data_IF_781820245745
#
_entry.id   IF_781820245745
#
_cell.length_a   1.000
_cell.length_b   1.000
_cell.length_c   1.000
_cell.angle_alpha   90.00
_cell.angle_beta   90.00
_cell.angle_gamma   90.00
#
_symmetry.space_group_name_H-M   'P 1'
#
loop_
_entity.id
_entity.type
_entity.pdbx_description
1 polymer ?
#
# COMPACT_ATOMS: atom_id res chain seq x y z
N UNK A 1 3.04 -11.71 25.05
CA UNK A 1 2.70 -10.70 26.18
C UNK A 1 2.28 -9.61 24.88
N UNK A 2 0.77 -8.90 25.03
CA UNK A 2 0.37 -7.83 24.02
C UNK A 2 1.20 -6.56 24.40
N UNK A 3 1.45 -5.69 23.63
CA UNK A 3 1.63 -3.99 23.99
C UNK A 3 0.77 -3.42 24.57
N UNK A 4 -0.36 -3.90 24.17
CA UNK A 4 -1.81 -3.07 25.20
C UNK A 4 -1.66 -3.63 26.59
N UNK A 5 -1.17 -4.76 26.47
CA UNK A 5 -1.04 -5.53 28.40
C UNK A 5 -0.06 -4.56 29.15
N UNK A 6 0.68 -4.27 28.47
CA UNK A 6 2.45 -3.45 28.84
C UNK A 6 1.84 -1.97 29.38
N UNK A 7 0.98 -1.71 28.27
CA UNK A 7 0.44 0.20 28.84
C UNK A 7 -0.40 -0.56 29.50
N UNK A 8 -1.11 -0.82 29.64
CA UNK A 8 -2.37 -1.24 30.78
C UNK A 8 -1.41 -1.37 32.32
N UNK A 9 -0.53 -2.84 32.53
CA UNK A 9 0.21 -2.43 33.31
C UNK A 9 1.09 -1.26 34.23
N UNK A 10 1.67 -0.27 33.34
CA UNK A 10 2.27 1.00 33.56
C UNK A 10 1.14 1.76 33.73
N UNK A 11 -0.11 1.64 33.95
CA UNK A 11 -1.19 2.60 34.06
C UNK A 11 -1.54 2.19 35.45
N UNK A 12 -1.61 1.18 35.81
CA UNK A 12 -2.00 0.68 37.10
C UNK A 12 -1.02 0.36 37.99
N UNK A 13 0.22 0.32 37.95
CA UNK A 13 1.39 -0.08 38.82
C UNK A 13 2.21 0.78 38.55
N UNK A 14 2.26 1.97 37.17
CA UNK A 14 3.40 2.80 37.02
C UNK A 14 2.49 3.92 38.11
N UNK A 15 3.84 4.69 38.39
CA UNK A 15 3.43 6.32 39.63
C UNK A 15 3.82 7.04 38.39
N UNK A 16 2.74 7.44 37.24
CA UNK A 16 2.77 8.09 36.02
C UNK A 16 1.88 9.60 36.38
N UNK A 17 2.53 10.83 36.34
CA UNK A 17 1.89 11.68 36.43
C UNK A 17 0.71 11.62 35.52
N UNK A 18 -0.38 12.43 36.05
CA UNK A 18 -1.97 12.45 35.64
C UNK A 18 -1.96 12.85 33.73
N UNK A 19 -1.15 13.66 33.63
CA UNK A 19 -1.20 14.25 31.98
C UNK A 19 -0.65 13.43 31.20
N UNK A 20 0.38 11.95 31.81
CA UNK A 20 1.17 11.03 30.91
C UNK A 20 -0.01 9.89 31.28
N UNK A 21 -1.05 9.81 32.28
CA UNK A 21 -2.12 8.45 32.13
C UNK A 21 -3.19 9.01 31.06
N UNK A 22 -3.16 10.82 30.95
CA UNK A 22 -3.99 10.74 29.49
C UNK A 22 -3.16 10.61 28.42
N UNK A 23 -1.90 10.75 27.61
CA UNK A 23 -1.49 10.46 26.77
C UNK A 23 -1.87 9.26 26.30
N UNK A 24 -1.64 8.45 27.56
CA UNK A 24 -1.86 7.12 27.12
C UNK A 24 -2.88 6.34 26.77
N UNK A 25 -3.85 6.37 27.96
CA UNK A 25 -5.37 6.32 27.17
C UNK A 25 -5.89 6.46 26.14
N UNK A 26 -5.70 7.23 24.97
CA UNK A 26 -6.24 7.39 23.85
C UNK A 26 -5.20 6.43 23.04
N UNK A 27 -4.09 6.28 23.41
CA UNK A 27 -3.23 5.19 22.78
C UNK A 27 -4.23 3.78 22.87
N UNK A 28 -4.32 3.18 23.83
CA UNK A 28 -4.29 2.13 24.48
C UNK A 28 -6.29 2.12 23.56
N UNK A 29 -7.33 3.04 23.51
CA UNK A 29 -8.06 3.02 22.44
C UNK A 29 -7.66 2.34 21.21
N UNK A 30 -7.23 3.43 20.51
CA UNK A 30 -6.63 3.11 19.30
C UNK A 30 -6.32 1.60 18.91
N UNK A 31 -5.13 1.14 19.91
CA UNK A 31 -5.05 -0.69 19.57
C UNK A 31 -6.18 -1.33 20.05
N UNK A 32 -7.07 -1.25 20.91
CA UNK A 32 -8.22 -2.03 21.29
C UNK A 32 -9.01 -1.97 19.75
N UNK A 33 -9.49 -0.71 19.30
CA UNK A 33 -10.29 -0.16 18.40
C UNK A 33 -9.73 -0.64 16.98
N UNK A 34 -8.50 -0.59 16.93
CA UNK A 34 -7.66 -1.49 15.42
C UNK A 34 -7.91 -2.95 15.72
N UNK A 35 -7.67 -3.52 17.00
CA UNK A 35 -7.79 -5.08 17.17
C UNK A 35 -9.19 -5.56 16.64
N UNK A 36 -10.58 -4.65 17.51
CA UNK A 36 -11.51 -5.31 16.89
C UNK A 36 -11.80 -5.25 15.47
N UNK A 37 -10.95 -4.12 14.59
CA UNK A 37 -11.77 -4.00 12.95
C UNK A 37 -10.84 -5.25 12.67
N UNK A 38 -9.32 -5.39 12.90
CA UNK A 38 -8.97 -6.68 12.36
C UNK A 38 -9.71 -8.11 12.39
N UNK A 39 -10.23 -8.34 14.03
CA UNK A 39 -10.98 -9.24 14.16
C UNK A 39 -12.49 -9.69 13.43
N UNK A 40 -13.23 -8.48 13.10
CA UNK A 40 -14.11 -8.15 11.93
C UNK A 40 -13.75 -8.44 10.71
N UNK A 41 -12.65 -7.83 10.88
CA UNK A 41 -12.23 -7.83 9.03
C UNK A 41 -11.91 -9.81 8.96
N UNK A 42 -11.00 -10.59 9.53
CA UNK A 42 -10.92 -11.82 9.79
C UNK A 42 -12.31 -12.35 9.93
N UNK A 43 -13.41 -12.33 10.53
CA UNK A 43 -14.32 -12.90 11.11
C UNK A 43 -15.64 -12.82 9.53
N UNK A 44 -15.47 -11.60 9.30
CA UNK A 44 -15.72 -11.25 7.77
C UNK A 44 -15.45 -11.99 6.11
N UNK A 45 -13.93 -12.21 6.40
CA UNK A 45 -13.49 -12.91 5.55
C UNK A 45 -14.02 -14.19 5.43
N UNK A 46 -13.66 -14.89 6.98
CA UNK A 46 -13.59 -16.79 7.14
C UNK A 46 -15.07 -17.24 6.41
N UNK A 47 -15.95 -16.32 6.27
CA UNK A 47 -17.10 -16.96 5.15
C UNK A 47 -17.22 -16.53 3.56
N UNK A 48 -16.10 -15.90 3.05
CA UNK A 48 -15.83 -16.17 1.57
C UNK A 48 -14.44 -16.84 1.36
N UNK A 49 -14.18 -17.73 1.93
CA UNK A 49 -12.76 -18.63 1.41
C UNK A 49 -12.99 -20.06 1.96
N UNK A 50 -13.69 -20.68 1.69
CA UNK A 50 -13.81 -22.17 1.54
C UNK A 50 -14.59 -22.71 0.16
N UNK A 51 -13.49 -22.61 -0.85
CA UNK A 51 -13.65 -23.01 -1.92
C UNK A 51 -11.95 -23.18 -2.60
N UNK A 52 -11.39 -24.43 -2.87
CA UNK A 52 -10.43 -24.90 -3.63
C UNK A 52 -9.56 -25.03 -3.18
N UNK A 53 -8.73 -25.80 -3.01
CA UNK A 53 -7.97 -26.67 -3.00
C UNK A 53 -7.42 -27.89 -2.51
N UNK A 54 -7.97 -28.84 -3.12
CA UNK A 54 -7.69 -29.94 -4.10
C UNK A 54 -6.75 -31.58 -3.52
N UNK A 55 -7.36 -32.35 -3.49
CA UNK A 55 -6.62 -33.63 -4.00
C UNK A 55 -7.80 -34.61 -4.52
N UNK A 56 -6.87 -34.84 -5.69
CA UNK A 56 -7.47 -35.90 -6.75
C UNK A 56 -8.34 -36.33 -7.67
N UNK A 57 -8.14 -36.21 -8.72
CA UNK A 57 -8.50 -37.36 -10.04
C UNK A 57 -9.77 -36.48 -10.80
N UNK A 58 -9.14 -36.16 -12.54
CA UNK A 58 -10.43 -35.86 -13.44
C UNK A 58 -10.14 -34.97 -14.32
N UNK A 59 -9.42 -35.69 -15.31
CA UNK A 59 -9.66 -35.33 -16.92
C UNK A 59 -10.70 -34.66 -17.32
N UNK A 60 -10.31 -33.46 -17.63
CA UNK A 60 -11.32 -32.98 -19.00
C UNK A 60 -11.00 -31.72 -19.35
N UNK A 61 -10.54 -31.42 -20.84
CA UNK A 61 -10.43 -30.92 -21.67
C UNK A 61 -10.75 -29.95 -22.58
N UNK A 62 -10.80 -28.39 -22.35
CA UNK A 62 -11.75 -27.57 -23.12
C UNK A 62 -10.62 -26.18 -23.34
N UNK A 63 -10.12 -26.03 -24.70
CA UNK A 63 -9.98 -24.75 -24.85
C UNK A 63 -11.43 -23.81 -24.84
N UNK A 64 -10.93 -22.77 -24.34
CA UNK A 64 -11.57 -21.60 -25.46
C UNK A 64 -10.87 -19.64 -24.97
N UNK A 65 -10.79 -19.76 -25.78
CA UNK A 65 -10.30 -18.04 -25.55
C UNK A 65 -11.44 -17.49 -25.36
N UNK A 66 -11.67 -16.60 -24.26
CA UNK A 66 -12.60 -15.29 -23.92
C UNK A 66 -11.71 -14.27 -23.49
N UNK A 67 -10.96 -13.31 -24.08
CA UNK A 67 -11.06 -11.83 -23.08
C UNK A 67 -12.32 -11.90 -23.10
N UNK A 68 -12.84 -10.84 -21.81
CA UNK A 68 -13.80 -10.37 -21.20
C UNK A 68 -13.07 -8.97 -21.04
N UNK A 69 -12.74 -7.99 -21.68
CA UNK A 69 -13.14 -6.86 -21.70
C UNK A 69 -14.05 -6.18 -20.69
N UNK A 70 -14.14 -6.60 -19.44
CA UNK A 70 -15.25 -6.03 -18.49
C UNK A 70 -14.67 -4.54 -18.01
N UNK A 71 -14.99 -4.09 -19.00
CA UNK A 71 -14.89 -2.30 -18.97
C UNK A 71 -16.50 -2.02 -18.50
N UNK A 72 -16.83 -2.79 -17.04
CA UNK A 72 -17.70 -2.34 -16.28
C UNK A 72 -17.72 -2.75 -15.00
N UNK A 73 -17.57 -2.24 -13.94
CA UNK A 73 -17.91 -2.66 -12.47
C UNK A 73 -17.15 -2.44 -11.26
N UNK A 74 -15.89 -2.08 -11.36
CA UNK A 74 -15.26 -1.78 -10.13
C UNK A 74 -15.26 0.52 -10.03
N UNK A 75 -16.33 0.75 -9.04
CA UNK A 75 -15.98 2.18 -8.86
C UNK A 75 -14.95 2.26 -8.17
N UNK A 76 -13.94 1.59 -7.13
CA UNK A 76 -12.87 2.00 -6.85
C UNK A 76 -12.03 1.80 -7.91
N UNK A 77 -11.96 0.92 -8.72
CA UNK A 77 -10.54 0.93 -9.83
C UNK A 77 -10.76 2.51 -10.38
N UNK A 78 -12.00 3.07 -10.87
CA UNK A 78 -12.10 4.22 -11.57
C UNK A 78 -11.81 5.78 -10.46
N UNK A 79 -12.29 5.51 -9.25
CA UNK A 79 -11.23 6.39 -8.11
C UNK A 79 -9.85 6.17 -8.30
N UNK A 80 -9.39 4.75 -8.13
CA UNK A 80 -8.06 4.99 -8.35
C UNK A 80 -7.57 5.69 -9.58
N UNK A 81 -7.94 5.67 -10.51
CA UNK A 81 -7.48 6.19 -11.82
C UNK A 81 -7.34 6.94 -12.17
N UNK A 82 -8.62 7.76 -11.41
CA UNK A 82 -8.70 9.33 -11.53
C UNK A 82 -7.53 10.22 -10.80
N UNK A 83 -7.50 9.30 -9.04
CA UNK A 83 -6.49 9.82 -7.96
C UNK A 83 -4.74 10.07 -8.84
N UNK A 84 -4.49 8.95 -9.62
CA UNK A 84 -3.47 8.67 -10.47
C UNK A 84 -3.21 9.99 -11.00
N UNK A 85 -4.24 10.25 -12.39
CA UNK A 85 -4.47 11.57 -12.97
C UNK A 85 -4.53 12.87 -12.64
N UNK A 86 -4.98 12.89 -10.98
CA UNK A 86 -4.47 13.96 -10.60
C UNK A 86 -3.35 14.15 -9.79
N UNK A 87 -2.40 12.89 -9.68
CA UNK A 87 -0.74 12.75 -9.12
C UNK A 87 -0.21 13.25 -10.43
N UNK A 88 -0.40 12.99 -11.87
CA UNK A 88 0.50 13.01 -12.83
C UNK A 88 0.70 14.26 -12.92
N UNK A 89 1.84 15.89 -12.23
CA UNK A 89 1.94 16.78 -13.37
C UNK A 89 2.16 16.64 -14.67
N UNK A 90 2.02 17.08 -15.56
CA UNK A 90 1.86 17.21 -16.82
C UNK A 90 2.50 18.65 -17.01
N UNK A 91 2.99 19.73 -16.31
CA UNK A 91 3.92 20.89 -16.82
C UNK A 91 4.52 20.93 -15.72
N UNK A 92 5.79 20.98 -15.79
CA UNK A 92 7.04 21.41 -14.92
C UNK A 92 7.86 22.71 -16.08
N UNK A 93 8.18 23.61 -15.56
CA UNK A 93 8.86 25.01 -15.97
C UNK A 93 9.76 25.19 -15.47
N UNK A 94 10.93 23.57 -15.10
CA UNK A 94 12.10 23.94 -14.34
C UNK A 94 12.63 23.22 -15.17
N UNK A 95 14.13 23.73 -16.29
CA UNK A 95 15.21 23.22 -16.72
C UNK A 95 16.36 22.70 -15.59
N UNK A 96 17.13 21.67 -16.24
CA UNK A 96 18.63 21.41 -15.36
C UNK A 96 19.40 22.50 -15.40
N UNK A 97 19.21 23.64 -15.88
CA UNK A 97 20.31 24.62 -15.76
C UNK A 97 19.69 25.63 -15.30
N UNK A 98 18.57 25.83 -14.76
CA UNK A 98 17.75 26.44 -13.48
C UNK A 98 18.05 26.21 -11.99
N UNK A 99 18.90 24.93 -11.85
CA UNK A 99 19.15 24.72 -10.87
C UNK A 99 20.75 24.89 -10.96
N UNK A 100 21.26 25.49 -9.75
CA UNK A 100 22.81 25.39 -9.56
C UNK A 100 23.26 24.51 -8.89
N UNK A 101 24.61 23.79 -9.39
CA UNK A 101 25.46 23.37 -8.56
C UNK A 101 24.35 21.35 -8.64
N UNK A 102 24.87 20.83 -7.80
CA UNK A 102 24.72 19.16 -7.61
C UNK A 102 24.99 18.59 -8.88
N UNK A 103 26.31 18.85 -9.82
CA UNK A 103 26.64 18.09 -11.47
C UNK A 103 26.74 16.80 -11.30
N UNK A 104 27.51 16.29 -9.92
CA UNK A 104 27.58 14.69 -9.92
C UNK A 104 25.98 13.81 -10.20
N UNK A 105 24.99 14.67 -9.07
CA UNK A 105 23.48 14.34 -9.37
C UNK A 105 22.71 14.16 -10.79
N UNK A 106 23.16 15.15 -11.20
CA UNK A 106 22.84 15.41 -12.63
C UNK A 106 23.25 14.95 -13.92
N UNK A 107 24.33 14.19 -13.34
CA UNK A 107 24.70 13.46 -14.48
C UNK A 107 24.62 11.97 -13.81
N UNK A 108 24.13 11.74 -13.05
CA UNK A 108 23.46 10.51 -12.56
C UNK A 108 22.02 10.39 -13.51
N UNK A 109 21.72 11.34 -12.67
CA UNK A 109 19.68 11.31 -13.22
C UNK A 109 19.71 11.46 -15.30
N UNK A 110 20.79 11.84 -16.08
CA UNK A 110 21.02 11.84 -17.44
C UNK A 110 21.61 10.23 -17.36
N UNK A 111 22.25 9.69 -16.90
CA UNK A 111 22.30 8.22 -17.24
C UNK A 111 21.01 7.67 -16.72
N UNK A 112 21.01 7.72 -15.56
CA UNK A 112 19.77 6.44 -15.07
C UNK A 112 18.09 6.70 -15.62
N UNK A 113 18.01 7.94 -16.25
CA UNK A 113 16.49 7.58 -16.97
C UNK A 113 16.89 8.64 -18.09
N UNK A 114 17.26 9.63 -18.87
CA UNK A 114 17.68 10.10 -20.14
C UNK A 114 18.41 9.17 -21.27
N UNK A 115 19.29 8.56 -20.60
CA UNK A 115 20.02 7.91 -21.71
C UNK A 115 19.83 6.94 -22.07
N UNK A 116 18.73 5.76 -21.34
CA UNK A 116 18.15 4.40 -21.43
C UNK A 116 17.05 4.51 -22.56
N UNK A 117 16.20 6.19 -22.65
CA UNK A 117 15.09 6.57 -23.19
C UNK A 117 16.13 6.50 -24.52
N UNK A 118 16.89 7.49 -24.82
CA UNK A 118 17.25 8.33 -26.10
C UNK A 118 18.14 7.06 -26.77
N UNK A 119 18.53 6.18 -26.12
CA UNK A 119 19.31 5.09 -26.47
C UNK A 119 19.35 3.77 -26.19
N UNK A 120 18.03 3.45 -26.13
CA UNK A 120 17.33 1.87 -25.91
C UNK A 120 18.37 0.82 -25.84
N UNK A 121 18.82 0.63 -27.52
CA UNK A 121 19.71 0.01 -27.52
C UNK A 121 21.16 -0.61 -26.86
N UNK A 122 21.06 0.58 -26.23
CA UNK A 122 22.73 0.45 -24.84
C UNK A 122 22.08 -0.16 -23.49
N UNK A 123 20.84 -0.20 -23.88
CA UNK A 123 20.31 -0.58 -22.07
C UNK A 123 19.56 -1.90 -22.47
N UNK A 124 19.48 -2.51 -23.59
CA UNK A 124 18.41 -4.16 -23.82
C UNK A 124 19.40 -5.31 -22.72
#
# INVERSE_FOLDING_TARGET
MTATDWLFRAMKYGEMNPQMKQAIRPKIESYMKRAEEIVQALKKGSTKEKAVVDTSTGRGNSNDNKGDDDDNGDPDRKRMVEHFEEAIVTDSNITFEDVIGLDQAKEALKEAVILPVKFPQLFQ
#
